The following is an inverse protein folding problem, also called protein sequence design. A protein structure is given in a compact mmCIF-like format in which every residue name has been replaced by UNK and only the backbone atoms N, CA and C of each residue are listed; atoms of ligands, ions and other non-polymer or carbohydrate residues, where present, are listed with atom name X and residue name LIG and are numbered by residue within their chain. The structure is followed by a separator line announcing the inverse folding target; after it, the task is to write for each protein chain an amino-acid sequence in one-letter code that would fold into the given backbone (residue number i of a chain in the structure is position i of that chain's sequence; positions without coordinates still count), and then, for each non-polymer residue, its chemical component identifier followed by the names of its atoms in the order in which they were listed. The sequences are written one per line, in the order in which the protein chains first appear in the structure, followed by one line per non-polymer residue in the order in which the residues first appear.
data_IF_506886881870
#
_entry.id   IF_506886881870
#
_cell.length_a   1.000
_cell.length_b   1.000
_cell.length_c   1.000
_cell.angle_alpha   90.00
_cell.angle_beta   90.00
_cell.angle_gamma   90.00
#
_symmetry.space_group_name_H-M   'P 1'
#
loop_
_entity.id
_entity.type
_entity.pdbx_description
1 polymer ?
#
# COMPACT_ATOMS: atom_id res chain seq x y z
N UNK A 1 17.52 10.35 14.30
CA UNK A 1 17.04 9.30 14.06
C UNK A 1 15.56 9.10 14.33
N UNK A 2 14.77 8.76 15.46
CA UNK A 2 13.89 8.91 15.76
C UNK A 2 12.63 9.59 15.06
N UNK A 3 12.75 11.29 15.32
CA UNK A 3 12.10 11.64 14.87
C UNK A 3 12.23 11.42 13.06
N UNK A 4 13.07 11.15 12.09
CA UNK A 4 13.13 10.85 10.83
C UNK A 4 12.02 9.24 10.73
N UNK A 5 11.83 8.76 11.73
CA UNK A 5 11.24 7.46 11.90
C UNK A 5 9.99 8.04 12.11
N UNK A 6 9.53 8.65 13.12
CA UNK A 6 8.19 8.68 13.05
C UNK A 6 7.86 10.12 12.10
N UNK A 7 8.91 10.76 11.45
CA UNK A 7 8.29 11.84 10.17
C UNK A 7 8.05 10.72 8.87
N UNK A 8 8.72 9.85 8.89
CA UNK A 8 8.66 8.97 7.86
C UNK A 8 7.06 7.47 7.73
N UNK A 9 6.79 7.48 8.95
CA UNK A 9 5.79 6.56 9.35
C UNK A 9 4.31 7.17 8.80
N UNK A 10 4.52 8.72 9.32
CA UNK A 10 3.20 9.55 9.26
C UNK A 10 3.20 10.06 7.67
N UNK A 11 4.40 10.50 7.24
CA UNK A 11 4.26 10.37 5.65
C UNK A 11 3.92 9.45 4.68
N UNK A 12 4.08 8.20 4.73
CA UNK A 12 3.81 6.71 4.01
C UNK A 12 2.31 6.81 4.58
N UNK A 13 1.78 6.72 5.90
CA UNK A 13 0.37 6.66 5.91
C UNK A 13 -0.44 7.89 5.47
N UNK A 14 -0.03 8.64 5.31
CA UNK A 14 -0.82 10.00 5.23
C UNK A 14 -0.88 9.90 3.16
N UNK A 15 0.41 9.36 2.58
CA UNK A 15 0.81 9.25 1.37
C UNK A 15 -0.28 8.18 0.57
N UNK A 16 0.26 6.76 1.52
CA UNK A 16 -1.07 5.72 1.19
C UNK A 16 -2.61 6.10 1.37
N UNK A 17 -3.08 6.66 2.56
CA UNK A 17 -4.53 6.89 2.50
C UNK A 17 -5.05 7.53 1.26
N UNK A 18 -3.73 8.63 0.86
CA UNK A 18 -4.42 9.43 -0.60
C UNK A 18 -4.31 9.10 -1.71
N UNK A 19 -3.49 7.60 -1.88
CA UNK A 19 -3.40 7.43 -2.75
C UNK A 19 -4.49 6.01 -3.09
N UNK A 20 -4.77 5.69 -1.71
CA UNK A 20 -6.02 4.60 -1.23
C UNK A 20 -7.39 5.32 -1.68
N UNK A 21 -7.58 6.42 -1.50
CA UNK A 21 -8.64 7.25 -1.81
C UNK A 21 -8.61 7.29 -3.34
N UNK A 22 -7.58 7.75 -4.00
CA UNK A 22 -7.44 7.86 -5.35
C UNK A 22 -7.78 6.57 -6.20
N UNK A 23 -6.98 5.55 -6.05
CA UNK A 23 -7.26 4.05 -6.45
C UNK A 23 -8.41 3.31 -6.54
N UNK A 24 -9.04 3.31 -5.13
CA UNK A 24 -10.34 2.94 -4.61
C UNK A 24 -11.34 3.43 -4.78
N UNK A 25 -10.90 4.80 -4.38
CA UNK A 25 -12.34 5.71 -4.69
C UNK A 25 -12.97 6.61 -5.80
N UNK A 26 -11.45 6.27 -7.40
CA UNK A 26 -11.73 6.70 -8.19
C UNK A 26 -11.58 5.76 -9.37
N UNK A 27 -10.47 5.20 -9.44
CA UNK A 27 -9.80 4.44 -10.93
C UNK A 27 -10.71 3.03 -10.53
N UNK A 28 -10.74 2.36 -9.75
CA UNK A 28 -11.51 1.21 -9.19
C UNK A 28 -12.70 1.36 -8.92
N UNK A 29 -13.34 2.43 -8.72
CA UNK A 29 -14.97 2.70 -8.13
C UNK A 29 -15.37 1.96 -9.53
N UNK A 30 -15.55 2.07 -10.82
CA UNK A 30 -16.40 1.50 -11.71
C UNK A 30 -16.32 -0.37 -11.62
N UNK A 31 -15.00 -0.93 -11.56
CA UNK A 31 -14.91 -2.20 -11.02
C UNK A 31 -15.93 -2.74 -9.80
N UNK A 32 -15.96 -1.75 -8.75
CA UNK A 32 -16.60 -2.08 -7.71
C UNK A 32 -18.16 -2.07 -7.89
N UNK A 33 -18.65 -1.11 -8.41
CA UNK A 33 -20.10 -0.71 -9.21
C UNK A 33 -20.37 -2.62 -9.60
N UNK A 34 -19.69 -2.53 -10.90
CA UNK A 34 -19.86 -3.83 -11.53
C UNK A 34 -19.83 -5.12 -10.72
N UNK A 35 -19.30 -5.13 -8.90
CA UNK A 35 -18.95 -6.31 -8.92
C UNK A 35 -19.54 -6.62 -7.59
N UNK A 36 -20.90 -5.73 -7.15
CA UNK A 36 -21.46 -5.23 -5.57
C UNK A 36 -21.53 -6.83 -4.82
N UNK A 37 -21.96 -7.31 -5.41
CA UNK A 37 -22.56 -8.71 -4.57
C UNK A 37 -21.39 -9.07 -4.17
N UNK A 38 -19.77 -9.14 -4.07
CA UNK A 38 -18.68 -9.69 -3.74
C UNK A 38 -18.18 -8.46 -2.50
N UNK A 39 -18.49 -7.38 -2.58
CA UNK A 39 -18.51 -6.31 -1.03
C UNK A 39 -19.82 -6.47 0.08
N UNK A 40 -18.73 -5.83 0.96
CA UNK A 40 -19.90 -5.67 2.60
C UNK A 40 -20.54 -4.22 1.80
N UNK A 41 -22.09 -4.36 2.06
CA UNK A 41 -22.88 -3.37 2.00
C UNK A 41 -22.25 -1.86 2.27
N UNK A 42 -22.09 -0.69 1.79
CA UNK A 42 -21.22 0.55 2.54
C UNK A 42 -22.03 1.02 3.87
N UNK A 43 -22.92 0.35 3.79
CA UNK A 43 -23.22 0.86 5.29
C UNK A 43 -22.76 0.25 6.33
N UNK A 44 -22.31 -1.64 6.14
CA UNK A 44 -21.73 -1.91 6.95
C UNK A 44 -19.59 -2.15 6.41
N UNK A 45 -19.36 -1.31 6.00
CA UNK A 45 -17.99 -1.66 6.32
C UNK A 45 -17.15 -0.28 7.21
N UNK A 46 -16.58 -1.39 7.51
CA UNK A 46 -15.59 -0.80 9.04
C UNK A 46 -14.37 -0.17 8.83
N UNK A 47 -15.30 1.37 8.12
CA UNK A 47 -14.27 2.12 7.68
C UNK A 47 -12.66 2.52 8.71
N UNK A 48 -12.95 2.61 10.25
CA UNK A 48 -12.38 2.71 10.79
C UNK A 48 -10.46 1.78 10.94
N UNK A 49 -11.55 0.66 10.54
CA UNK A 49 -10.68 -0.74 10.46
C UNK A 49 -9.70 -0.52 9.11
N UNK A 50 -9.94 0.16 8.18
CA UNK A 50 -9.47 0.62 7.00
C UNK A 50 -8.27 1.24 7.09
N UNK A 51 -8.32 2.49 8.31
CA UNK A 51 -7.08 3.29 8.50
C UNK A 51 -6.57 2.54 9.43
N UNK A 52 -6.76 1.68 10.26
CA UNK A 52 -6.05 0.90 11.29
C UNK A 52 -5.20 -0.34 10.92
N UNK A 53 -5.34 -0.93 9.38
CA UNK A 53 -4.60 -1.88 8.55
C UNK A 53 -3.52 -0.65 7.96
N UNK A 54 -4.28 -0.08 7.10
CA UNK A 54 -3.14 1.03 6.84
C UNK A 54 -2.04 1.97 7.33
N UNK A 55 -2.84 2.31 8.67
CA UNK A 55 -1.39 2.83 9.92
C UNK A 55 -0.61 1.77 9.89
N UNK A 56 -1.05 0.34 10.59
CA UNK A 56 -0.16 -0.43 10.70
C UNK A 56 1.03 -1.12 9.96
N UNK A 57 0.39 -1.14 8.41
CA UNK A 57 1.21 -1.54 7.53
C UNK A 57 2.23 -0.51 7.32
N UNK A 58 2.13 0.82 7.42
CA UNK A 58 2.72 2.07 7.24
C UNK A 58 4.14 1.74 7.95
N UNK A 59 3.76 1.81 9.48
CA UNK A 59 4.42 1.52 10.81
C UNK A 59 5.56 0.05 10.61
N UNK A 60 5.03 -1.21 10.13
CA UNK A 60 5.59 -2.03 9.60
C UNK A 60 6.68 -1.76 8.85
N UNK A 61 6.13 -1.17 6.97
CA UNK A 61 7.16 -0.94 6.36
C UNK A 61 8.19 -0.21 6.77
N UNK A 62 7.68 1.11 7.20
CA UNK A 62 9.06 1.59 7.96
C UNK A 62 9.59 1.45 8.93
N UNK A 63 9.63 0.52 9.43
CA UNK A 63 10.38 -0.52 10.14
C UNK A 63 11.20 -1.26 9.65
N UNK A 64 10.32 -2.07 8.73
CA UNK A 64 11.79 -3.10 7.94
C UNK A 64 12.54 -2.60 7.20
N UNK A 65 12.12 -1.16 6.87
CA UNK A 65 13.14 -0.46 6.20
C UNK A 65 14.60 0.30 6.96
N UNK A 66 13.87 0.78 8.20
CA UNK A 66 14.94 1.04 9.29
C UNK A 66 15.59 0.35 9.97
N UNK A 67 15.17 -1.35 10.30
CA UNK A 67 15.79 -1.55 11.09
C UNK A 67 16.80 -2.73 10.34
N UNK A 68 15.95 -3.33 8.94
CA UNK A 68 16.87 -4.13 7.68
C UNK A 68 17.47 -4.10 6.57
N UNK A 69 17.64 -1.72 6.29
CA UNK A 69 17.82 -2.36 5.22
C UNK A 69 19.84 -1.33 5.88
N UNK A 70 20.65 -1.52 5.88
CA UNK A 70 22.27 -1.05 6.57
C UNK A 70 22.44 0.34 5.78
N UNK A 71 22.05 -0.14 4.63
CA UNK A 71 22.70 1.44 3.81
C UNK A 71 21.14 1.83 3.39
N UNK A 72 20.87 3.23 3.89
CA UNK A 72 19.92 4.04 3.82
C UNK A 72 20.20 5.10 2.43
N UNK A 73 19.62 4.98 1.53
CA UNK A 73 19.96 5.63 0.38
C UNK A 73 18.25 5.66 -0.64
N UNK A 74 18.26 6.17 -1.63
CA UNK A 74 16.93 6.43 -2.02
C UNK A 74 16.84 5.79 -3.59
N UNK A 75 17.83 4.64 -4.33
CA UNK A 75 17.95 3.43 -4.23
C UNK A 75 18.18 2.29 -3.54
N UNK A 76 18.14 2.36 -2.56
CA UNK A 76 17.85 1.10 -1.91
C UNK A 76 15.89 1.25 -0.99
N UNK A 77 15.94 2.84 -0.99
CA UNK A 77 14.42 2.86 -0.78
C UNK A 77 13.64 2.04 -1.65
N UNK A 78 13.86 2.83 -2.84
CA UNK A 78 13.46 2.27 -4.27
C UNK A 78 13.33 0.85 -4.71
N UNK A 79 14.22 0.13 -4.33
CA UNK A 79 14.18 -1.35 -4.65
C UNK A 79 13.66 -2.12 -3.19
N UNK A 80 13.72 -1.18 -2.25
CA UNK A 80 12.75 -2.40 -0.87
C UNK A 80 11.26 -2.03 -1.47
N UNK A 81 10.88 -1.07 -1.90
CA UNK A 81 9.72 -0.87 -1.94
C UNK A 81 9.09 -1.41 -3.24
N UNK A 82 9.94 -1.52 -4.05
CA UNK A 82 9.24 -2.26 -5.55
C UNK A 82 9.46 -3.17 -5.12
N UNK A 83 10.37 -4.25 -4.44
CA UNK A 83 10.31 -5.66 -4.07
C UNK A 83 9.07 -6.02 -2.80
N UNK A 84 8.73 -5.28 -2.21
CA UNK A 84 7.64 -5.51 -1.02
C UNK A 84 6.14 -5.16 -1.96
N UNK A 85 6.31 -3.91 -3.11
CA UNK A 85 4.88 -3.46 -3.75
C UNK A 85 5.00 -5.18 -4.36
N UNK A 86 5.52 -5.71 -4.71
CA UNK A 86 5.56 -6.99 -5.92
C UNK A 86 5.25 -8.10 -4.99
N UNK A 87 5.81 -8.24 -4.15
CA UNK A 87 5.45 -9.35 -3.18
C UNK A 87 3.84 -8.91 -2.51
N UNK A 88 3.65 -7.92 -2.09
CA UNK A 88 2.15 -7.57 -1.42
C UNK A 88 0.97 -7.90 -2.58
N UNK A 89 1.56 -6.72 -3.64
CA UNK A 89 0.71 -6.82 -5.20
C UNK A 89 0.39 -7.70 -5.70
N UNK A 90 1.13 -8.72 -5.42
CA UNK A 90 0.90 -10.43 -6.34
C UNK A 90 0.07 -11.08 -5.16
N UNK A 91 0.51 -11.17 -3.83
CA UNK A 91 -0.18 -11.80 -2.93
C UNK A 91 -2.04 -11.05 -2.87
N UNK A 92 -2.09 -10.24 -2.71
CA UNK A 92 -3.48 -9.02 -3.13
C UNK A 92 -4.07 -9.08 -4.02
N UNK A 93 -3.48 -9.03 -5.33
CA UNK A 93 -3.96 -9.05 -6.32
C UNK A 93 -4.34 -9.95 -7.12
N UNK A 94 -3.56 -11.01 -7.36
CA UNK A 94 -3.69 -12.69 -7.93
C UNK A 94 -3.85 -13.42 -7.08
N UNK A 95 -2.69 -13.57 -5.94
CA UNK A 95 -3.23 -14.42 -5.16
C UNK A 95 -4.92 -14.62 -4.27
N UNK A 96 -5.30 -13.28 -4.65
CA UNK A 96 -6.99 -13.44 -4.82
C UNK A 96 -7.52 -13.70 -5.89
N UNK A 97 -7.25 -13.76 -6.80
CA UNK A 97 -7.59 -13.55 -8.00
C UNK A 97 -7.45 -15.51 -8.44
N UNK A 98 -6.96 -15.81 -7.94
CA UNK A 98 -6.70 -17.57 -7.95
C UNK A 98 -7.71 -18.35 -7.30
N UNK A 99 -8.56 -17.78 -6.34
CA UNK A 99 -9.56 -18.07 -5.44
C UNK A 99 -10.96 -17.44 -5.56
N UNK A 100 -11.10 -16.05 -5.62
CA UNK A 100 -12.24 -15.60 -5.33
C UNK A 100 -12.33 -15.18 -6.80
N UNK A 101 -13.54 -15.24 -7.14
CA UNK A 101 -14.31 -14.58 -8.46
C UNK A 101 -14.49 -13.48 -8.95
N UNK A 102 -13.39 -12.06 -8.45
CA UNK A 102 -12.66 -11.22 -8.90
C UNK A 102 -12.67 -10.93 -10.35
N UNK A 103 -13.17 -9.90 -11.02
CA UNK A 103 -12.63 -9.49 -12.10
C UNK A 103 -11.12 -9.50 -12.22
N UNK A 104 -10.81 -9.76 -13.68
CA UNK A 104 -9.64 -9.70 -13.80
C UNK A 104 -8.60 -8.32 -13.33
N UNK A 105 -9.55 -7.00 -14.35
CA UNK A 105 -9.18 -5.73 -14.22
C UNK A 105 -8.88 -5.22 -13.04
N UNK A 106 -9.97 -5.55 -11.96
CA UNK A 106 -9.97 -5.77 -10.47
C UNK A 106 -8.48 -6.33 -9.81
N UNK A 107 -7.92 -7.54 -10.18
CA UNK A 107 -6.86 -8.42 -9.43
C UNK A 107 -5.41 -7.70 -10.24
N UNK A 108 -5.72 -6.80 -11.35
CA UNK A 108 -4.68 -6.44 -11.98
C UNK A 108 -4.30 -4.64 -11.15
N UNK A 109 -5.54 -4.37 -11.07
CA UNK A 109 -5.60 -2.76 -10.59
C UNK A 109 -5.46 -2.86 -8.93
N UNK A 110 -5.38 -4.03 -8.55
CA UNK A 110 -5.31 -4.09 -6.90
C UNK A 110 -3.73 -3.98 -7.14
N UNK A 111 -2.75 -5.12 -7.96
CA UNK A 111 -1.10 -5.10 -8.25
C UNK A 111 -0.63 -4.17 -8.39
N UNK A 112 -0.98 -3.48 -9.56
CA UNK A 112 -0.24 -1.78 -9.89
C UNK A 112 -0.35 -0.82 -8.59
N UNK A 113 -1.56 -1.07 -8.49
CA UNK A 113 -2.05 0.03 -7.18
C UNK A 113 -0.79 0.17 -5.68
N UNK A 114 -1.13 -1.31 -5.18
CA UNK A 114 -0.19 -1.89 -4.27
C UNK A 114 1.35 -1.45 -5.07
N UNK A 115 1.73 -1.74 -6.21
CA UNK A 115 2.87 -1.77 -6.16
C UNK A 115 3.31 0.04 -6.71
N UNK A 116 2.66 0.98 -7.17
CA UNK A 116 2.93 1.91 -7.07
C UNK A 116 2.73 3.21 -5.68
N UNK A 117 1.90 2.81 -4.33
CA UNK A 117 1.78 2.58 -3.41
C UNK A 117 3.45 2.27 -2.24
N UNK A 118 3.83 1.41 -2.70
CA UNK A 118 5.19 0.82 -2.29
C UNK A 118 6.14 1.26 -2.66
N UNK A 119 6.09 1.25 -4.07
CA UNK A 119 7.07 2.83 -4.79
C UNK A 119 7.05 3.68 -4.31
N UNK A 120 5.78 4.72 -3.66
CA UNK A 120 6.20 5.77 -3.25
C UNK A 120 6.77 6.25 -1.74
N UNK A 121 6.41 4.73 -0.73
CA UNK A 121 6.52 4.83 0.29
C UNK A 121 8.14 4.32 0.27
N UNK A 122 8.77 3.46 -0.67
CA UNK A 122 9.98 3.30 -0.94
C UNK A 122 10.76 5.06 -0.96
N UNK A 123 10.20 5.42 -1.86
CA UNK A 123 10.92 6.82 -1.86
C UNK A 123 10.71 7.96 -0.93
N UNK A 124 9.93 7.61 -0.05
CA UNK A 124 9.73 8.11 1.45
C UNK A 124 10.80 7.94 2.30
N UNK A 125 10.86 6.50 2.69
CA UNK A 125 11.71 5.84 3.09
C UNK A 125 13.43 6.32 2.78
N UNK A 126 13.58 6.15 2.05
CA UNK A 126 14.74 6.36 1.22
C UNK A 126 15.60 7.89 0.95
N UNK A 127 14.18 9.09 1.18
CA UNK A 127 14.92 10.35 1.27
C UNK A 127 14.97 10.90 2.82
N UNK A 128 13.83 10.53 3.69
CA UNK A 128 13.38 10.56 4.68
C UNK A 128 14.63 9.94 6.48
N UNK A 129 14.80 8.80 5.81
CA UNK A 129 15.78 8.18 6.96
C UNK A 129 17.17 8.12 6.04
N UNK A 130 17.21 8.37 5.13
CA UNK A 130 18.54 8.89 4.80
C UNK A 130 19.44 9.27 5.43
N UNK A 131 21.05 9.96 5.65
CA UNK A 131 21.46 10.10 6.95
C UNK A 131 21.59 11.67 6.33
#
# INVERSE_FOLDING_TARGET
MEKRYIAAVAAVFVVWTLMDALIHGVLLMPLYEASQALWRPMGEMIIWLMYLVTFVSAVVFVHIYYSLVAEKSMRNGLTFGGLFGIAWGISMGYGSYSVMPIPYMLALGWFLGTLAESLAAGVIVGYVIRK
#
